data_IF_428691300304
#
_entry.id   IF_428691300304
#
_cell.length_a   1.000
_cell.length_b   1.000
_cell.length_c   1.000
_cell.angle_alpha   90.00
_cell.angle_beta   90.00
_cell.angle_gamma   90.00
#
_symmetry.space_group_name_H-M   'P 1'
#
loop_
_entity.id
_entity.type
_entity.pdbx_description
1 polymer ?
#
# COMPACT_ATOMS: atom_id res chain seq x y z
N UNK A 1 -11.95 -8.16 12.15
CA UNK A 1 -11.86 -6.98 10.71
C UNK A 1 -13.60 -7.20 9.94
N UNK A 2 -14.48 -6.66 10.94
CA UNK A 2 -15.57 -6.15 10.34
C UNK A 2 -16.20 -4.93 10.27
N UNK A 3 -15.52 -4.47 9.92
CA UNK A 3 -15.31 -2.80 9.42
C UNK A 3 -14.98 -2.54 8.13
N UNK A 4 -16.51 -2.35 7.51
CA UNK A 4 -16.44 -2.28 5.18
C UNK A 4 -15.80 -1.00 5.22
N UNK A 5 -15.12 0.18 5.80
CA UNK A 5 -14.92 1.19 5.38
C UNK A 5 -13.56 1.42 6.07
N UNK A 6 -12.48 2.15 4.97
CA UNK A 6 -11.44 2.48 5.16
C UNK A 6 -11.00 3.47 6.63
N UNK A 7 -12.04 4.28 6.61
CA UNK A 7 -11.95 5.29 7.41
C UNK A 7 -11.78 4.37 9.17
N UNK A 8 -13.06 3.74 9.52
CA UNK A 8 -13.07 2.97 10.27
C UNK A 8 -12.12 1.81 10.49
N UNK A 9 -11.38 1.60 9.33
CA UNK A 9 -9.86 0.05 9.58
C UNK A 9 -9.05 1.55 9.90
N UNK A 10 -8.61 2.23 9.40
CA UNK A 10 -7.82 3.32 9.88
C UNK A 10 -7.84 3.69 11.49
N UNK A 11 -9.43 4.16 11.82
CA UNK A 11 -9.40 4.07 13.57
C UNK A 11 -9.20 3.20 14.47
N UNK A 12 -8.88 1.90 14.07
CA UNK A 12 -8.91 0.77 14.76
C UNK A 12 -7.45 0.74 14.94
N UNK A 13 -6.48 0.96 13.51
CA UNK A 13 -5.26 0.87 14.06
C UNK A 13 -4.64 2.17 14.34
N UNK A 14 -5.22 3.33 14.68
CA UNK A 14 -4.94 4.23 15.04
C UNK A 14 -4.75 4.25 16.77
N UNK A 15 -3.83 3.08 16.81
CA UNK A 15 -3.66 3.37 18.47
C UNK A 15 -2.61 3.90 18.96
N UNK A 16 -2.70 4.31 20.30
CA UNK A 16 -1.57 5.32 21.00
C UNK A 16 -0.66 4.24 21.27
N UNK A 17 0.41 4.82 21.69
CA UNK A 17 1.89 3.79 22.05
C UNK A 17 1.46 3.91 23.21
N UNK A 18 1.80 2.45 23.98
CA UNK A 18 2.33 2.71 25.65
C UNK A 18 3.12 3.91 26.57
N UNK A 19 2.56 4.31 27.43
CA UNK A 19 3.18 5.33 28.06
C UNK A 19 5.05 5.43 28.41
N UNK A 20 5.70 3.97 28.37
CA UNK A 20 6.57 4.19 28.06
C UNK A 20 7.38 5.18 27.06
N UNK A 21 6.90 4.50 25.62
CA UNK A 21 7.29 4.88 24.56
C UNK A 21 6.64 6.79 24.07
N UNK A 22 6.08 7.19 25.17
CA UNK A 22 5.63 8.42 25.32
C UNK A 22 6.94 9.45 25.46
N UNK A 23 7.49 9.10 26.49
CA UNK A 23 8.88 9.69 26.86
C UNK A 23 10.19 8.93 26.09
N UNK A 24 10.14 7.66 25.48
CA UNK A 24 11.38 7.63 24.60
C UNK A 24 11.53 7.05 23.46
N UNK A 25 11.89 7.82 22.63
CA UNK A 25 12.60 7.59 21.08
C UNK A 25 13.42 6.25 20.99
N UNK A 26 14.39 5.96 22.04
CA UNK A 26 15.25 4.81 22.11
C UNK A 26 15.26 4.62 23.60
N UNK A 27 15.82 2.94 23.38
CA UNK A 27 15.45 2.61 24.82
C UNK A 27 16.56 3.12 25.76
N UNK A 28 15.83 3.54 27.25
CA UNK A 28 16.62 4.18 28.34
C UNK A 28 17.32 5.55 28.28
N UNK A 29 16.67 6.12 26.83
CA UNK A 29 16.97 7.29 26.76
C UNK A 29 15.81 8.55 26.69
N UNK A 30 15.51 9.26 27.95
CA UNK A 30 14.38 10.03 27.69
C UNK A 30 14.33 10.94 27.44
N UNK A 31 13.01 11.80 26.51
CA UNK A 31 12.80 12.71 26.40
C UNK A 31 11.48 13.17 26.58
N UNK A 32 10.91 14.96 26.24
CA UNK A 32 10.19 15.45 26.40
C UNK A 32 8.94 14.53 26.45
N UNK A 33 7.64 14.02 27.02
CA UNK A 33 6.46 13.53 27.06
C UNK A 33 5.44 13.85 25.68
N UNK A 34 5.82 13.26 24.52
CA UNK A 34 4.76 13.06 23.23
C UNK A 34 3.64 12.08 23.13
N UNK A 35 2.76 12.31 22.88
CA UNK A 35 1.49 11.50 22.27
C UNK A 35 2.29 11.18 20.97
N UNK A 36 2.51 9.83 20.66
CA UNK A 36 2.99 9.35 19.40
C UNK A 36 1.69 8.22 18.88
N UNK A 37 1.38 8.82 17.80
CA UNK A 37 0.12 7.80 16.50
C UNK A 37 1.35 8.23 15.66
N UNK A 38 0.20 6.83 14.79
CA UNK A 38 0.43 6.57 13.44
C UNK A 38 0.03 8.10 12.53
N UNK A 39 0.68 8.78 11.45
CA UNK A 39 0.48 9.46 10.63
C UNK A 39 -0.58 8.63 9.75
N UNK A 40 -1.26 9.76 8.77
CA UNK A 40 -2.30 8.31 8.11
C UNK A 40 -1.45 8.05 6.63
N UNK A 41 0.10 8.43 6.19
CA UNK A 41 0.72 7.90 5.05
C UNK A 41 0.97 6.35 6.07
N UNK A 42 1.46 6.44 7.06
CA UNK A 42 2.13 5.24 7.46
C UNK A 42 0.98 4.07 7.52
N UNK A 43 -0.41 4.68 7.88
CA UNK A 43 -1.46 3.58 8.27
C UNK A 43 -2.36 3.12 6.32
N UNK A 44 -2.01 4.49 5.95
CA UNK A 44 -1.97 4.02 4.21
C UNK A 44 -0.87 2.81 3.94
N UNK A 45 0.10 3.14 4.13
CA UNK A 45 1.19 1.93 3.98
C UNK A 45 0.70 0.49 4.77
N UNK A 46 0.33 0.45 6.19
CA UNK A 46 0.18 -0.91 6.33
C UNK A 46 -1.48 -1.41 6.07
N UNK A 47 -1.89 -0.14 5.40
CA UNK A 47 -3.95 -0.95 4.51
C UNK A 47 -3.13 -1.41 3.87
N UNK A 48 -2.14 -0.77 2.89
CA UNK A 48 -1.86 -1.88 1.11
C UNK A 48 -1.13 -2.77 1.43
N UNK A 49 -0.09 -2.67 2.77
CA UNK A 49 1.44 -3.69 2.11
C UNK A 49 0.34 -5.04 3.17
N UNK A 50 -0.44 -4.62 4.66
CA UNK A 50 -0.49 -6.04 5.42
C UNK A 50 -2.35 -6.38 4.90
N UNK A 51 -3.24 -5.68 4.98
CA UNK A 51 -4.43 -5.41 5.29
C UNK A 51 -4.96 -6.19 3.72
N UNK A 52 -4.72 -5.61 2.88
CA UNK A 52 -5.53 -5.90 1.61
C UNK A 52 -4.63 -7.39 1.49
N UNK A 53 -3.80 -7.79 1.66
CA UNK A 53 -3.43 -9.19 1.14
C UNK A 53 -3.62 -9.87 1.77
N UNK A 54 -3.89 -9.81 3.25
CA UNK A 54 -4.28 -10.78 4.14
C UNK A 54 -6.01 -10.57 4.17
N UNK A 55 -6.33 -9.85 3.70
CA UNK A 55 -8.35 -9.69 3.74
C UNK A 55 -8.36 -10.58 2.08
N UNK A 56 -7.83 -10.20 1.02
CA UNK A 56 -7.70 -11.06 -0.06
C UNK A 56 -7.63 -12.51 0.24
N UNK A 57 -6.28 -12.92 0.65
CA UNK A 57 -6.25 -14.39 0.67
C UNK A 57 -7.08 -14.90 2.02
N UNK A 58 -7.14 -14.52 2.91
CA UNK A 58 -8.58 -14.90 3.73
C UNK A 58 -10.31 -15.19 2.96
N UNK A 59 -10.22 -14.32 2.03
CA UNK A 59 -11.35 -13.85 1.43
C UNK A 59 -11.20 -15.63 0.49
N UNK A 60 -10.38 -15.42 0.07
CA UNK A 60 -9.90 -16.85 -1.59
C UNK A 60 -9.61 -17.78 -0.54
N UNK A 61 -9.45 -18.22 0.92
CA UNK A 61 -9.24 -19.46 1.75
C UNK A 61 -10.85 -19.65 2.24
N UNK A 62 -11.51 -18.69 2.15
CA UNK A 62 -13.21 -19.06 2.48
C UNK A 62 -13.98 -18.83 1.75
N UNK A 63 -13.68 -19.08 0.23
CA UNK A 63 -14.83 -18.90 -0.85
C UNK A 63 -15.54 -17.67 -0.70
N UNK A 64 -14.91 -16.73 -0.12
CA UNK A 64 -15.96 -15.33 -0.11
C UNK A 64 -15.66 -14.52 -0.70
N UNK A 65 -16.07 -14.11 -2.11
CA UNK A 65 -15.83 -12.83 -2.73
C UNK A 65 -15.85 -11.96 -2.67
N UNK A 66 -16.71 -11.62 -1.70
CA UNK A 66 -16.94 -10.10 -0.78
C UNK A 66 -15.61 -9.96 -0.38
N UNK A 67 -15.21 -10.88 0.30
CA UNK A 67 -13.78 -10.12 0.89
C UNK A 67 -12.92 -9.67 0.38
N UNK A 68 -12.68 -10.34 -1.46
CA UNK A 68 -11.82 -10.44 -2.45
C UNK A 68 -12.24 -8.80 -3.01
N UNK A 69 -13.25 -8.53 -3.16
CA UNK A 69 -13.98 -7.35 -3.60
C UNK A 69 -13.75 -6.47 -2.86
N UNK A 70 -13.85 -6.48 -1.67
CA UNK A 70 -13.62 -5.20 -0.68
C UNK A 70 -12.30 -4.97 -0.82
N UNK A 71 -11.05 -6.00 -0.97
CA UNK A 71 -9.72 -5.58 -0.71
C UNK A 71 -9.03 -4.87 -1.98
N UNK A 72 -10.16 -5.28 -3.10
CA UNK A 72 -9.88 -4.57 -4.27
C UNK A 72 -10.43 -3.24 -4.44
N UNK A 73 -11.21 -2.83 -3.72
CA UNK A 73 -12.11 -1.33 -3.59
C UNK A 73 -11.07 -0.86 -2.77
N UNK A 74 -10.46 -1.04 -1.24
CA UNK A 74 -9.67 -0.65 -0.73
C UNK A 74 -8.48 -0.09 -1.53
N UNK A 75 -8.30 -0.80 -2.31
CA UNK A 75 -6.89 -0.16 -2.82
C UNK A 75 -7.18 0.60 -4.36
N UNK A 76 -8.09 0.64 -4.65
CA UNK A 76 -8.72 1.93 -5.60
C UNK A 76 -9.04 2.63 -5.14
N UNK A 77 -9.36 2.79 -3.16
CA UNK A 77 -9.70 3.94 -2.82
C UNK A 77 -8.73 4.60 -2.17
N UNK A 78 -7.57 3.92 -1.69
CA UNK A 78 -6.20 4.81 -1.26
C UNK A 78 -5.32 5.28 -1.91
N UNK A 79 -4.91 6.22 -1.63
CA UNK A 79 -3.80 7.01 -2.87
C UNK A 79 -2.53 6.32 -2.97
N UNK A 80 -1.99 6.78 -4.29
CA UNK A 80 -0.92 5.64 -4.97
C UNK A 80 0.33 5.96 -3.54
N UNK A 81 0.68 5.11 -3.77
CA UNK A 81 2.16 5.13 -2.87
C UNK A 81 3.21 5.80 -3.12
N UNK A 82 3.98 6.38 -2.63
CA UNK A 82 4.74 7.64 -2.88
C UNK A 82 5.89 6.66 -2.61
N UNK A 83 6.60 6.05 -4.15
CA UNK A 83 7.93 5.06 -3.85
C UNK A 83 8.49 5.75 -5.29
N UNK A 84 9.90 5.64 -5.69
CA UNK A 84 10.75 6.15 -6.77
C UNK A 84 10.17 5.33 -8.21
N UNK A 85 9.58 4.64 -8.29
CA UNK A 85 9.12 3.47 -9.38
C UNK A 85 7.74 4.08 -9.29
N UNK A 86 6.89 4.81 -8.98
CA UNK A 86 5.78 5.82 -9.24
C UNK A 86 6.33 6.24 -9.72
N UNK A 87 7.42 7.66 -9.23
CA UNK A 87 7.90 9.15 -9.63
C UNK A 87 8.32 8.40 -10.99
N UNK A 88 9.08 7.26 -11.32
CA UNK A 88 9.51 7.41 -12.33
C UNK A 88 8.33 7.13 -13.69
N UNK A 89 7.34 6.18 -13.48
CA UNK A 89 6.18 6.65 -14.19
C UNK A 89 5.83 7.65 -14.57
N UNK A 90 5.38 8.49 -13.24
CA UNK A 90 5.14 9.67 -13.42
C UNK A 90 5.91 10.99 -14.28
N UNK A 91 6.99 10.85 -14.08
CA UNK A 91 7.66 11.39 -14.94
C UNK A 91 7.57 11.39 -16.84
N UNK A 92 7.54 10.57 -17.29
CA UNK A 92 7.27 9.59 -18.38
C UNK A 92 5.59 10.21 -18.51
N UNK A 93 5.28 10.80 -17.91
CA UNK A 93 3.25 11.21 -18.15
C UNK A 93 2.42 10.01 -17.91
N UNK A 94 2.74 9.09 -17.14
CA UNK A 94 1.79 8.15 -16.42
C UNK A 94 1.13 8.92 -15.63
N UNK A 95 -0.11 8.61 -15.51
CA UNK A 95 -1.22 9.25 -14.26
C UNK A 95 -1.09 8.31 -13.25
N UNK A 96 -1.06 8.38 -11.87
CA UNK A 96 -0.96 7.19 -10.95
C UNK A 96 -1.77 8.20 -10.05
N UNK A 97 -2.82 7.64 -9.41
CA UNK A 97 -3.68 7.75 -8.58
C UNK A 97 -4.11 6.97 -7.34
N UNK A 98 -4.26 6.11 -7.12
CA UNK A 98 -4.63 4.76 -6.64
C UNK A 98 -3.77 3.58 -6.43
N UNK A 99 -3.89 3.36 -4.94
CA UNK A 99 -2.95 2.06 -4.50
C UNK A 99 -2.53 1.08 -5.78
N UNK A 100 -4.26 0.36 -6.48
CA UNK A 100 -4.64 -0.10 -7.70
C UNK A 100 -3.07 0.47 -8.64
N UNK A 101 -3.17 1.59 -8.61
CA UNK A 101 -2.50 2.31 -9.72
C UNK A 101 -0.78 2.13 -9.35
N UNK A 102 -0.45 2.03 -8.40
CA UNK A 102 0.43 1.71 -8.16
C UNK A 102 1.28 0.51 -7.67
N UNK A 103 0.76 -0.19 -6.81
CA UNK A 103 0.65 -1.80 -7.29
C UNK A 103 1.06 -2.35 -8.73
N UNK A 104 0.33 -1.90 -9.86
CA UNK A 104 0.07 -2.57 -10.55
C UNK A 104 1.42 -2.23 -11.63
N UNK A 105 1.93 -0.79 -10.80
CA UNK A 105 3.04 -0.42 -11.68
C UNK A 105 4.13 -1.04 -11.42
N UNK A 106 4.06 -1.27 -9.51
CA UNK A 106 5.11 -2.50 -9.26
C UNK A 106 5.47 -3.75 -9.65
N UNK A 107 4.03 -4.40 -9.71
CA UNK A 107 4.13 -5.71 -10.09
C UNK A 107 4.98 -5.52 -11.77
N UNK A 108 4.38 -4.66 -12.85
CA UNK A 108 5.03 -4.82 -13.68
C UNK A 108 6.29 -4.78 -13.65
N UNK A 109 7.06 -3.92 -12.65
CA UNK A 109 8.35 -3.08 -12.64
C UNK A 109 8.84 -4.98 -12.67
N UNK A 110 8.05 -5.52 -11.67
CA UNK A 110 8.97 -6.81 -10.70
C UNK A 110 8.85 -7.99 -12.02
N UNK A 111 7.98 -8.15 -12.05
CA UNK A 111 7.69 -9.18 -13.29
C UNK A 111 8.05 -9.19 -15.02
N UNK A 112 8.51 -7.82 -15.36
CA UNK A 112 8.89 -7.88 -16.48
C UNK A 112 10.03 -6.31 -16.80
N UNK A 113 9.82 -5.74 -16.18
CA UNK A 113 11.22 -4.49 -16.25
C UNK A 113 12.42 -5.35 -15.91
N UNK A 114 12.18 -5.46 -14.34
CA UNK A 114 13.71 -5.61 -13.84
C UNK A 114 13.88 -7.19 -14.18
N UNK A 115 13.83 -7.87 -14.97
CA UNK A 115 13.43 -9.25 -15.55
C UNK A 115 14.15 -9.44 -16.92
N UNK A 116 14.38 -8.05 -17.59
CA UNK A 116 14.02 -7.52 -18.91
C UNK A 116 13.18 -8.71 -20.15
N UNK A 117 12.43 -8.63 -19.35
CA UNK A 117 10.87 -9.25 -20.43
C UNK A 117 10.13 -8.09 -21.32
N UNK A 118 10.88 -7.25 -21.44
CA UNK A 118 10.18 -6.24 -22.44
C UNK A 118 9.43 -6.73 -23.85
N UNK A 119 9.72 -7.74 -24.49
CA UNK A 119 9.14 -8.02 -25.29
C UNK A 119 7.47 -9.18 -25.01
N UNK A 120 7.51 -9.36 -23.66
CA UNK A 120 6.12 -9.95 -23.08
C UNK A 120 5.60 -8.98 -22.26
N UNK A 121 6.08 -7.62 -22.29
CA UNK A 121 5.76 -6.97 -21.72
C UNK A 121 4.62 -5.89 -22.63
N UNK A 122 3.32 -5.54 -22.48
CA UNK A 122 2.69 -4.52 -23.30
C UNK A 122 3.55 -3.17 -23.44
N UNK A 123 3.83 -2.34 -22.78
CA UNK A 123 4.26 -1.17 -22.73
C UNK A 123 5.71 -1.70 -23.36
N UNK A 124 6.84 -2.38 -23.07
CA UNK A 124 7.67 -2.85 -23.86
C UNK A 124 7.41 -3.22 -24.91
N UNK A 125 6.44 -4.14 -25.60
CA UNK A 125 6.38 -4.73 -26.86
C UNK A 125 5.86 -3.36 -27.81
N UNK A 126 5.38 -2.26 -27.37
CA UNK A 126 4.65 -1.12 -27.95
C UNK A 126 5.87 -0.79 -28.16
N UNK A 127 6.23 -0.08 -27.44
CA UNK A 127 7.93 0.32 -27.55
C UNK A 127 8.82 0.18 -28.13
N UNK A 128 9.20 -0.90 -28.90
CA UNK A 128 9.84 -1.56 -29.67
C UNK A 128 9.45 -1.96 -30.55
N UNK A 129 7.94 -1.61 -31.32
CA UNK A 129 7.53 -2.22 -32.83
C UNK A 129 7.92 -1.10 -33.76
N UNK A 130 8.62 0.45 -33.39
CA UNK A 130 9.34 0.63 -34.08
C UNK A 130 10.58 0.68 -34.32
#
# INVERSE_FOLDING_TARGET
MESDTITNVKTILSIGTSDYWEEHYSFNKTSPRRTKSLGNSALDLILINTVVPFLYTYGLHRSDEHLCERASTFLETLKAENNYIVRSWEAVGLSVHTAADSQALLQLRKEYCDKKKCLFCRFGYEFLRN
#
